data_IF_888864513605
#
_entry.id   IF_888864513605
#
_cell.length_a   1.000
_cell.length_b   1.000
_cell.length_c   1.000
_cell.angle_alpha   90.00
_cell.angle_beta   90.00
_cell.angle_gamma   90.00
#
_symmetry.space_group_name_H-M   'P 1'
#
loop_
_entity.id
_entity.type
_entity.pdbx_description
1 polymer ?
#
# COMPACT_ATOMS: atom_id res chain seq x y z
N UNK A 1 1.17 13.91 -12.88
CA UNK A 1 1.48 14.02 -11.74
C UNK A 1 2.60 13.55 -11.10
N UNK A 2 3.01 13.35 -10.30
CA UNK A 2 4.09 13.09 -8.95
C UNK A 2 3.29 12.19 -8.48
N UNK A 3 3.97 10.37 -8.55
CA UNK A 3 3.06 9.70 -7.72
C UNK A 3 4.00 8.97 -7.09
N UNK A 4 3.71 8.93 -5.50
CA UNK A 4 4.51 8.07 -4.56
C UNK A 4 4.04 6.16 -4.68
N UNK A 5 4.21 5.41 -5.58
CA UNK A 5 3.74 4.03 -5.18
C UNK A 5 4.32 3.21 -4.17
N UNK A 6 3.46 2.87 -3.05
CA UNK A 6 4.29 2.64 -1.65
C UNK A 6 3.57 0.80 -1.47
N UNK A 7 4.56 0.38 -2.56
CA UNK A 7 4.21 -1.11 -2.26
C UNK A 7 5.43 -2.28 -1.63
N UNK A 8 5.59 -1.47 -0.49
CA UNK A 8 6.71 -2.19 0.59
C UNK A 8 6.18 -3.63 1.00
N UNK A 9 5.00 -3.83 0.67
CA UNK A 9 4.78 -6.06 1.23
C UNK A 9 5.25 -6.47 -0.16
N UNK A 10 6.15 -6.28 -1.30
CA UNK A 10 6.56 -6.42 -2.45
C UNK A 10 7.95 -6.81 -2.44
N UNK A 11 8.63 -7.75 -3.16
CA UNK A 11 9.95 -7.82 -3.97
C UNK A 11 9.82 -7.48 -5.24
N UNK A 12 10.99 -7.34 -5.87
CA UNK A 12 10.31 -6.00 -7.27
C UNK A 12 11.95 -6.43 -7.93
N UNK A 13 12.61 -7.00 -8.79
CA UNK A 13 11.38 -8.09 -9.68
C UNK A 13 11.35 -9.50 -8.83
N UNK A 14 10.06 -9.92 -8.72
CA UNK A 14 9.74 -11.36 -8.04
C UNK A 14 9.16 -12.40 -9.16
N UNK A 15 8.67 -13.43 -8.41
CA UNK A 15 7.89 -14.32 -9.22
C UNK A 15 7.18 -14.79 -9.10
N UNK A 16 5.89 -14.07 -8.29
CA UNK A 16 4.25 -13.62 -7.72
C UNK A 16 3.40 -12.95 -8.49
N UNK A 17 2.16 -12.78 -8.11
CA UNK A 17 1.87 -12.31 -9.17
C UNK A 17 1.48 -10.37 -8.33
N UNK A 18 1.97 -10.75 -6.86
CA UNK A 18 2.32 -9.10 -6.75
C UNK A 18 3.56 -8.39 -7.22
N UNK A 19 4.50 -8.80 -7.33
CA UNK A 19 5.52 -8.43 -8.11
C UNK A 19 5.30 -7.75 -9.47
N UNK A 20 5.03 -8.93 -10.08
CA UNK A 20 4.34 -8.55 -11.92
C UNK A 20 3.54 -7.59 -11.61
N UNK A 21 2.56 -7.31 -10.55
CA UNK A 21 1.51 -6.14 -10.82
C UNK A 21 1.98 -4.95 -10.59
N UNK A 22 2.98 -4.84 -9.65
CA UNK A 22 3.70 -3.61 -9.34
C UNK A 22 4.02 -3.47 -10.37
N UNK A 23 4.57 -4.16 -10.65
CA UNK A 23 5.66 -3.47 -11.92
C UNK A 23 4.99 -3.01 -13.17
N UNK A 24 4.14 -3.76 -13.60
CA UNK A 24 3.13 -3.66 -14.52
C UNK A 24 2.07 -1.86 -14.10
N UNK A 25 1.59 -2.15 -12.85
CA UNK A 25 0.97 -0.32 -12.21
C UNK A 25 2.19 0.44 -13.03
N UNK A 26 3.26 0.45 -12.15
CA UNK A 26 4.63 1.19 -12.03
C UNK A 26 4.60 1.77 -13.79
N UNK A 27 4.74 1.39 -14.56
CA UNK A 27 4.77 1.02 -16.00
C UNK A 27 3.81 1.62 -16.88
N UNK A 28 2.86 1.33 -16.64
CA UNK A 28 1.77 1.51 -16.80
C UNK A 28 1.47 3.35 -16.56
N UNK A 29 1.34 3.60 -15.49
CA UNK A 29 1.69 5.26 -15.17
C UNK A 29 2.63 6.01 -15.65
N UNK A 30 4.03 4.93 -15.63
CA UNK A 30 5.00 5.93 -16.42
C UNK A 30 4.71 6.51 -18.14
N UNK A 31 4.57 5.23 -18.38
CA UNK A 31 3.83 5.33 -19.63
C UNK A 31 2.65 6.60 -19.96
N UNK A 32 1.87 6.44 -19.20
CA UNK A 32 0.74 7.66 -18.97
C UNK A 32 0.85 9.16 -19.19
N UNK A 33 2.39 9.06 -18.80
CA UNK A 33 3.57 10.47 -18.54
C UNK A 33 3.44 10.59 -16.96
N UNK A 34 3.42 10.26 -16.26
CA UNK A 34 3.54 10.64 -15.03
C UNK A 34 4.69 10.27 -14.31
N UNK A 35 5.30 11.55 -13.37
CA UNK A 35 6.60 10.85 -12.31
C UNK A 35 6.24 9.81 -11.74
N UNK A 36 6.39 8.64 -11.64
CA UNK A 36 6.79 7.67 -10.69
C UNK A 36 7.64 7.23 -10.06
N UNK A 37 7.45 6.87 -8.62
CA UNK A 37 8.27 6.68 -7.62
C UNK A 37 8.03 5.78 -6.80
N UNK A 38 8.48 4.77 -6.75
CA UNK A 38 8.05 3.40 -6.37
C UNK A 38 8.82 3.27 -4.99
N UNK A 39 8.30 2.48 -3.97
CA UNK A 39 8.62 2.03 -3.09
C UNK A 39 8.80 0.65 -2.65
N UNK A 40 9.67 -0.55 -2.78
CA UNK A 40 9.53 -1.21 -3.07
C UNK A 40 10.72 -2.43 -2.55
N UNK A 41 10.63 -3.43 -2.35
CA UNK A 41 12.12 -4.11 -1.68
C UNK A 41 13.00 -4.65 -2.94
N UNK A 42 13.89 -4.64 -2.87
CA UNK A 42 14.77 -5.44 -4.05
C UNK A 42 14.41 -7.00 -3.84
N UNK A 43 14.22 -7.67 -4.87
CA UNK A 43 14.00 -9.21 -5.57
C UNK A 43 15.18 -10.22 -5.90
N UNK A 44 14.69 -10.56 -6.86
CA UNK A 44 15.49 -11.64 -7.71
C UNK A 44 16.61 -11.15 -8.52
N UNK A 45 16.68 -9.71 -9.09
CA UNK A 45 17.17 -8.64 -10.05
C UNK A 45 17.28 -7.55 -9.64
N UNK A 46 18.02 -6.40 -10.65
CA UNK A 46 17.91 -5.19 -10.54
C UNK A 46 16.51 -4.80 -10.60
N UNK A 47 16.14 -3.50 -10.61
CA UNK A 47 14.67 -2.98 -10.29
C UNK A 47 14.63 -2.42 -12.00
N UNK A 48 13.30 -3.08 -12.75
CA UNK A 48 12.97 -2.54 -13.63
C UNK A 48 13.23 -1.04 -14.24
N UNK A 49 13.52 -1.12 -15.76
CA UNK A 49 13.93 0.08 -16.27
C UNK A 49 13.00 0.49 -17.22
N UNK A 50 11.74 0.75 -16.17
CA UNK A 50 9.89 0.86 -17.15
C UNK A 50 9.82 2.67 -17.16
N UNK A 51 10.57 3.09 -16.65
CA UNK A 51 10.08 4.80 -16.86
C UNK A 51 9.76 5.39 -15.20
N UNK A 52 9.94 4.08 -14.09
CA UNK A 52 9.43 4.38 -12.82
C UNK A 52 10.85 4.80 -11.89
N UNK A 53 11.14 5.61 -10.99
CA UNK A 53 12.31 5.40 -10.09
C UNK A 53 11.72 4.92 -9.09
N UNK A 54 12.83 3.63 -9.03
CA UNK A 54 12.59 2.50 -8.01
C UNK A 54 13.39 2.92 -6.49
N UNK A 55 12.84 2.66 -5.58
CA UNK A 55 13.35 3.52 -4.27
C UNK A 55 13.39 1.74 -3.28
N UNK A 56 14.68 1.38 -3.24
CA UNK A 56 14.70 0.02 -2.30
C UNK A 56 14.43 0.26 -0.80
N UNK A 57 13.29 -0.05 -0.07
CA UNK A 57 12.65 -0.06 1.19
C UNK A 57 13.17 -1.30 1.77
N UNK A 58 13.52 -2.15 2.08
CA UNK A 58 13.79 -3.48 2.94
C UNK A 58 12.94 -2.99 3.97
N UNK A 59 12.12 -4.34 4.20
CA UNK A 59 11.76 -4.09 5.84
C UNK A 59 13.10 -4.60 6.85
N UNK A 60 12.51 -3.86 7.81
CA UNK A 60 13.96 -4.39 9.05
C UNK A 60 13.88 -5.39 9.68
N UNK A 61 15.48 -5.92 9.48
CA UNK A 61 15.55 -7.78 9.86
C UNK A 61 15.05 -8.88 9.11
N UNK A 62 14.37 -7.67 7.54
CA UNK A 62 13.98 -8.83 6.56
C UNK A 62 12.68 -9.43 7.00
N UNK A 63 12.13 -8.88 7.78
CA UNK A 63 10.54 -9.30 9.05
C UNK A 63 9.54 -8.34 7.81
N UNK A 64 8.63 -8.95 7.12
CA UNK A 64 7.84 -8.14 6.55
C UNK A 64 6.61 -7.35 7.66
N UNK A 65 6.33 -8.57 8.58
CA UNK A 65 5.91 -8.07 9.96
C UNK A 65 5.94 -6.65 10.48
N UNK A 66 7.25 -6.51 10.39
CA UNK A 66 7.70 -5.01 11.08
C UNK A 66 7.43 -4.33 9.93
N UNK A 67 6.53 -4.23 9.08
CA UNK A 67 6.86 -3.15 7.65
C UNK A 67 6.61 -1.84 8.08
N UNK A 68 5.75 -1.39 9.17
CA UNK A 68 5.05 -0.32 9.94
C UNK A 68 6.44 0.46 10.47
N UNK A 69 7.25 -0.18 10.93
CA UNK A 69 8.81 0.80 11.46
C UNK A 69 9.49 1.61 10.18
N UNK A 70 8.93 1.06 8.83
CA UNK A 70 9.28 2.21 7.65
C UNK A 70 8.64 3.22 7.34
N UNK A 71 7.77 3.35 8.20
CA UNK A 71 6.70 4.73 8.27
C UNK A 71 7.74 6.09 8.45
N UNK A 72 8.48 6.57 9.02
CA UNK A 72 9.24 7.28 9.10
C UNK A 72 10.09 7.80 7.74
N UNK A 73 10.88 6.23 7.27
CA UNK A 73 11.17 6.48 5.76
C UNK A 73 10.48 6.72 4.80
N UNK A 74 9.38 5.91 4.53
CA UNK A 74 8.02 6.52 3.65
C UNK A 74 7.55 7.86 3.54
N UNK A 75 7.45 8.64 5.34
CA UNK A 75 7.22 9.97 5.12
C UNK A 75 7.91 10.71 4.12
N UNK A 76 9.85 10.46 5.27
CA UNK A 76 10.47 11.00 4.71
C UNK A 76 10.70 10.87 2.66
N UNK A 77 10.50 10.17 2.13
CA UNK A 77 10.25 10.21 0.78
C UNK A 77 9.36 10.85 -0.06
N UNK A 78 7.90 11.03 1.48
CA UNK A 78 7.02 11.79 0.89
C UNK A 78 7.24 13.19 0.70
N UNK A 79 7.95 13.35 1.74
CA UNK A 79 8.58 14.94 2.09
C UNK A 79 9.57 15.64 0.98
N UNK A 80 10.51 14.45 0.44
CA UNK A 80 11.20 14.66 -0.61
C UNK A 80 10.80 14.83 -2.49
N UNK A 81 9.86 14.28 -2.58
CA UNK A 81 9.21 13.74 -3.44
C UNK A 81 8.11 14.95 -4.13
N UNK A 82 7.45 15.18 -3.20
CA UNK A 82 6.13 16.07 -2.92
C UNK A 82 4.78 15.67 -3.46
N UNK A 83 4.92 14.13 -3.69
CA UNK A 83 3.87 13.92 -4.97
C UNK A 83 2.39 14.46 -4.49
N UNK A 84 1.76 14.36 -6.08
CA UNK A 84 0.23 14.95 -6.30
C UNK A 84 -0.59 13.75 -5.53
N UNK A 85 -0.19 12.20 -5.44
CA UNK A 85 -0.71 11.04 -4.91
C UNK A 85 -0.12 10.37 -4.14
N UNK A 86 -0.32 9.53 -2.94
CA UNK A 86 0.35 8.78 -2.63
C UNK A 86 -0.61 7.32 -2.87
N UNK A 87 -0.08 6.24 -3.71
CA UNK A 87 -1.04 5.02 -3.53
C UNK A 87 -0.21 4.02 -2.93
N UNK A 88 -0.79 3.35 -1.70
CA UNK A 88 -0.41 2.27 -1.23
C UNK A 88 -0.86 1.29 -1.17
N UNK A 89 0.08 0.32 -1.38
CA UNK A 89 -0.84 -1.56 -1.85
C UNK A 89 -1.12 -1.79 -0.40
N UNK A 90 -2.78 -2.54 -0.51
CA UNK A 90 -3.23 -2.64 0.83
C UNK A 90 -2.92 -4.30 1.49
N UNK A 91 -2.18 -3.91 3.12
CA UNK A 91 -2.05 -5.13 3.65
C UNK A 91 -2.08 -4.85 5.16
N UNK A 92 -2.42 -5.92 6.04
CA UNK A 92 -3.04 -5.89 7.22
C UNK A 92 -1.78 -5.07 8.27
N UNK A 93 -0.94 -5.08 7.85
CA UNK A 93 0.06 -4.29 8.83
C UNK A 93 0.58 -3.30 8.16
N UNK A 94 0.14 -2.61 7.28
CA UNK A 94 0.37 -0.95 6.33
C UNK A 94 -0.03 -0.09 6.83
N UNK A 95 -0.60 1.27 6.14
CA UNK A 95 -0.74 2.54 6.68
C UNK A 95 0.46 3.79 6.60
N UNK A 96 1.64 3.12 6.42
CA UNK A 96 2.65 3.61 5.82
C UNK A 96 2.67 4.59 4.78
N UNK A 97 1.77 4.54 3.77
CA UNK A 97 1.87 5.02 2.51
C UNK A 97 0.17 6.16 2.83
N UNK A 98 -0.59 5.82 3.20
CA UNK A 98 -1.68 6.38 3.72
C UNK A 98 -1.38 7.28 5.17
N UNK A 99 -0.20 7.15 5.78
CA UNK A 99 0.04 8.43 6.93
C UNK A 99 1.07 9.48 6.05
N UNK A 100 1.61 9.02 5.36
CA UNK A 100 2.89 9.89 4.53
C UNK A 100 1.92 10.58 3.97
N UNK A 101 0.94 9.89 2.96
CA UNK A 101 0.47 11.20 1.95
C UNK A 101 -0.72 11.83 3.26
N UNK A 102 -1.16 11.95 4.37
CA UNK A 102 -1.57 12.78 5.12
C UNK A 102 -0.50 13.49 5.40
N UNK A 103 0.23 13.18 5.52
CA UNK A 103 1.28 14.37 6.37
C UNK A 103 1.97 15.01 5.08
N UNK A 104 2.13 15.03 3.85
CA UNK A 104 2.21 16.36 2.77
C UNK A 104 0.71 16.65 2.41
N UNK A 105 -0.04 16.26 2.65
CA UNK A 105 -1.21 17.08 1.73
C UNK A 105 -1.50 16.21 0.75
N UNK A 106 -1.20 15.25 0.04
CA UNK A 106 -0.90 14.10 -1.11
C UNK A 106 -2.98 13.39 -1.09
N UNK A 107 -3.15 13.41 -2.12
CA UNK A 107 -4.47 12.26 -2.42
C UNK A 107 -3.83 10.85 -1.75
N UNK A 108 -4.82 10.46 -0.83
CA UNK A 108 -4.50 9.13 -0.48
C UNK A 108 -5.22 8.19 -0.70
N UNK A 109 -4.56 7.50 -1.89
CA UNK A 109 -5.15 6.20 -2.45
C UNK A 109 -5.16 4.63 -1.97
N UNK A 110 -5.80 3.87 -1.53
CA UNK A 110 -5.40 2.67 -0.85
C UNK A 110 -6.21 1.58 -2.22
N UNK A 111 -4.64 0.59 -2.77
CA UNK A 111 -5.01 -0.27 -3.85
C UNK A 111 -5.23 -1.71 -2.95
N UNK A 112 -6.30 -1.87 -3.12
CA UNK A 112 -6.49 -3.28 -2.69
C UNK A 112 -7.16 -4.76 -3.30
N UNK A 113 -6.24 -5.34 -3.54
CA UNK A 113 -6.20 -6.42 -3.95
C UNK A 113 -6.14 -7.58 -3.00
N UNK A 114 -6.54 -7.89 -2.26
CA UNK A 114 -7.04 -8.85 -0.88
C UNK A 114 -8.17 -8.56 -0.46
N UNK A 115 -8.73 -9.02 -0.01
CA UNK A 115 -9.58 -8.92 1.63
C UNK A 115 -9.65 -8.20 2.77
N UNK A 116 -9.91 -6.77 3.00
CA UNK A 116 -9.89 -6.08 3.61
C UNK A 116 -10.48 -6.82 5.43
N UNK A 117 -11.37 -7.12 4.55
CA UNK A 117 -12.61 -8.24 5.91
C UNK A 117 -12.11 -9.67 5.92
N UNK A 118 -12.23 -9.72 7.43
CA UNK A 118 -11.95 -10.84 7.47
C UNK A 118 -12.96 -12.29 7.67
N UNK A 119 -12.30 -13.69 6.96
CA UNK A 119 -13.54 -14.39 6.67
C UNK A 119 -13.77 -15.06 8.38
N UNK A 120 -15.79 -14.94 8.42
CA UNK A 120 -15.63 -15.51 9.63
C UNK A 120 -15.59 -17.12 9.83
N UNK A 121 -14.78 -16.73 11.30
CA UNK A 121 -14.20 -18.17 11.69
C UNK A 121 -12.64 -18.19 11.92
N UNK A 122 -12.08 -17.34 11.27
CA UNK A 122 -10.64 -17.36 11.36
C UNK A 122 -9.98 -17.72 12.31
N UNK A 123 -8.50 -18.14 12.78
CA UNK A 123 -7.89 -17.97 14.05
C UNK A 123 -7.80 -16.67 14.28
N UNK A 124 -7.05 -15.63 12.99
CA UNK A 124 -7.21 -14.41 13.63
C UNK A 124 -7.84 -13.54 13.80
N UNK A 125 -9.29 -14.00 13.28
CA UNK A 125 -10.62 -12.95 13.83
C UNK A 125 -10.57 -12.96 15.25
N UNK A 126 -10.33 -14.64 15.60
CA UNK A 126 -10.69 -15.09 16.83
C UNK A 126 -9.71 -14.51 18.16
N UNK A 127 -8.53 -14.26 17.44
CA UNK A 127 -7.45 -13.31 18.01
C UNK A 127 -7.56 -12.12 18.44
N UNK A 128 -7.58 -11.33 17.27
CA UNK A 128 -8.15 -10.12 17.08
C UNK A 128 -9.42 -9.95 18.27
N UNK A 129 -10.41 -11.22 18.21
CA UNK A 129 -11.30 -10.95 19.00
C UNK A 129 -11.31 -10.72 20.62
N UNK A 130 -10.02 -11.70 21.01
CA UNK A 130 -9.59 -11.69 22.52
C UNK A 130 -8.74 -10.90 22.69
N UNK A 131 -8.54 -9.78 22.03
CA UNK A 131 -7.60 -8.41 22.49
C UNK A 131 -8.89 -7.77 22.34
N UNK A 132 -9.52 -7.12 23.49
CA UNK A 132 -10.59 -6.86 24.02
C UNK A 132 -11.08 -5.34 22.83
N UNK A 133 -10.11 -4.54 22.60
CA UNK A 133 -10.31 -3.59 21.16
C UNK A 133 -9.74 -3.67 19.82
N UNK A 134 -10.26 -4.77 19.41
CA UNK A 134 -9.55 -5.45 18.04
C UNK A 134 -8.82 -4.49 17.77
N UNK A 135 -8.14 -3.99 17.63
CA UNK A 135 -6.76 -3.59 17.61
C UNK A 135 -6.58 -3.80 15.99
N UNK A 136 -6.65 -4.99 15.19
CA UNK A 136 -5.89 -5.24 13.55
C UNK A 136 -7.46 -4.56 13.24
N UNK A 137 -8.36 -4.89 13.67
CA UNK A 137 -9.37 -4.27 13.02
C UNK A 137 -9.85 -2.66 13.07
N UNK A 138 -9.51 -2.19 14.12
CA UNK A 138 -10.07 -0.58 14.07
C UNK A 138 -8.32 0.33 13.05
N UNK A 139 -6.99 -0.73 13.21
CA UNK A 139 -6.05 -0.25 12.60
C UNK A 139 -6.62 -0.42 10.84
N UNK A 140 -6.97 -1.49 10.02
CA UNK A 140 -7.77 -1.59 8.72
C UNK A 140 -8.56 -0.37 8.72
N UNK A 141 -9.52 -0.38 9.63
CA UNK A 141 -11.17 0.65 9.57
C UNK A 141 -9.90 2.45 9.77
N UNK A 142 -8.83 2.72 10.10
CA UNK A 142 -8.43 3.79 9.94
C UNK A 142 -7.74 3.89 8.33
N UNK A 143 -6.93 2.44 8.16
CA UNK A 143 -6.11 3.17 7.01
C UNK A 143 -7.55 3.46 5.56
N UNK A 144 -8.77 2.92 5.73
CA UNK A 144 -9.91 2.95 4.78
C UNK A 144 -10.50 4.41 5.07
N UNK A 145 -10.58 4.91 6.19
CA UNK A 145 -11.25 6.11 6.18
C UNK A 145 -10.43 7.18 6.01
N UNK A 146 -9.13 6.75 5.89
CA UNK A 146 -7.93 8.01 5.58
C UNK A 146 -7.45 7.50 4.23
N UNK A 147 -8.12 6.74 3.11
CA UNK A 147 -8.17 6.68 1.72
C UNK A 147 -9.00 7.65 1.14
N UNK A 148 -8.88 8.59 0.27
CA UNK A 148 -9.59 9.15 -0.58
C UNK A 148 -10.33 8.70 -1.59
N UNK A 149 -9.21 7.58 -2.23
CA UNK A 149 -9.82 6.65 -3.26
C UNK A 149 -9.56 5.32 -2.82
N UNK A 150 -10.22 4.02 -3.48
CA UNK A 150 -9.83 2.65 -3.39
C UNK A 150 -9.82 2.34 -4.74
N UNK A 151 -8.97 1.78 -4.75
CA UNK A 151 -8.56 1.20 -6.54
C UNK A 151 -8.39 -0.04 -6.12
N UNK A 152 -9.58 -0.82 -6.71
CA UNK A 152 -9.53 -2.64 -6.10
C UNK A 152 -10.71 -3.30 -7.72
N UNK A 153 -10.11 -4.83 -7.89
CA UNK A 153 -11.00 -5.56 -8.63
C UNK A 153 -12.41 -5.72 -8.21
N UNK A 154 -12.80 -5.71 -6.84
CA UNK A 154 -14.20 -6.21 -6.04
C UNK A 154 -14.33 -5.42 -5.27
N UNK A 155 -15.54 -4.74 -4.86
CA UNK A 155 -15.84 -3.77 -4.39
C UNK A 155 -16.62 -4.45 -2.80
N UNK A 156 -16.60 -5.52 -2.86
CA UNK A 156 -17.23 -6.31 -1.70
C UNK A 156 -15.97 -6.89 -0.41
N UNK A 157 -15.07 -6.87 -1.26
CA UNK A 157 -13.57 -7.21 -0.62
C UNK A 157 -13.12 -5.89 0.37
N UNK A 158 -13.79 -4.62 0.49
CA UNK A 158 -13.94 -3.66 0.73
C UNK A 158 -14.77 -3.25 2.77
N UNK A 159 -14.81 -2.92 3.43
CA UNK A 159 -15.89 -2.54 4.50
C UNK A 159 -17.01 -2.34 3.85
N UNK A 160 -18.25 -2.62 4.87
CA UNK A 160 -19.47 -2.17 4.17
C UNK A 160 -19.64 -0.79 4.10
N UNK A 161 -19.15 -0.40 4.81
CA UNK A 161 -18.97 1.57 5.18
C UNK A 161 -18.82 1.99 3.97
N UNK A 162 -17.39 1.14 3.31
CA UNK A 162 -16.62 2.35 2.10
C UNK A 162 -17.81 3.02 1.08
N UNK A 163 -17.16 4.29 1.43
CA UNK A 163 -18.20 5.25 0.29
C UNK A 163 -18.30 4.50 -0.81
N UNK A 164 -19.37 4.70 -1.64
CA UNK A 164 -19.17 3.74 -2.73
C UNK A 164 -18.63 4.56 -4.41
N UNK A 165 -18.94 6.19 -3.84
CA UNK A 165 -18.39 7.34 -4.86
C UNK A 165 -16.69 7.27 -5.06
N UNK A 166 -16.29 6.20 -3.73
CA UNK A 166 -14.63 6.38 -3.59
C UNK A 166 -14.29 5.02 -4.34
N UNK A 167 -15.06 4.65 -5.04
CA UNK A 167 -14.13 3.14 -5.46
C UNK A 167 -14.21 2.94 -7.10
N UNK A 168 -13.16 2.52 -7.45
CA UNK A 168 -12.57 2.74 -8.98
C UNK A 168 -12.23 1.10 -9.10
#
# INVERSE_FOLDING_TARGET
MRVLYVATDQRVPGRDGGSVHVGSVAAGLAALGHEVHVAASAGDGPFPRDGASWIDLPPPLGARRLRWLRGPRVRALAERIEPDVVIERYYNFGGEGIYAARSVGALAVLEVNAPVIDHPGSRKRRLDRALLVEPMRRWRDWQCRRADLFVTPQADILPPWAPRDRIV
#
